data_IF_691589153076
#
_entry.id   IF_691589153076
#
_cell.length_a   1.000
_cell.length_b   1.000
_cell.length_c   1.000
_cell.angle_alpha   90.00
_cell.angle_beta   90.00
_cell.angle_gamma   90.00
#
_symmetry.space_group_name_H-M   'P 1'
#
loop_
_entity.id
_entity.type
_entity.pdbx_description
1 polymer ?
#
# COMPACT_ATOMS: atom_id res chain seq x y z
N UNK A 1 -14.36 3.82 -10.03
CA UNK A 1 -13.27 3.24 -9.12
C UNK A 1 -13.59 3.33 -7.74
N UNK A 2 -13.59 2.66 -6.61
CA UNK A 2 -13.88 3.01 -5.02
C UNK A 2 -12.50 2.32 -5.09
N UNK A 3 -11.45 3.11 -4.01
CA UNK A 3 -10.50 2.97 -3.07
C UNK A 3 -10.79 2.85 -2.01
N UNK A 4 -10.58 2.01 -1.04
CA UNK A 4 -10.59 1.45 -0.01
C UNK A 4 -9.28 1.73 0.89
N UNK A 5 -8.62 2.57 1.91
CA UNK A 5 -7.80 2.65 2.87
C UNK A 5 -7.91 1.43 4.12
N UNK A 6 -6.70 0.86 3.94
CA UNK A 6 -7.03 0.05 5.08
C UNK A 6 -5.32 0.66 6.01
N UNK A 7 -5.71 0.76 7.46
CA UNK A 7 -4.66 0.52 8.33
C UNK A 7 -4.62 -0.28 8.87
N UNK A 8 -3.29 -1.06 8.68
CA UNK A 8 -2.32 -2.08 9.75
C UNK A 8 -1.80 -1.71 10.60
N UNK A 9 -1.98 -2.49 11.99
CA UNK A 9 -1.22 -2.03 12.84
C UNK A 9 0.14 -3.47 13.02
N UNK A 10 1.67 -2.99 12.71
CA UNK A 10 2.43 -3.61 12.80
C UNK A 10 2.68 -4.60 14.09
N UNK A 11 2.23 -4.54 15.28
CA UNK A 11 2.05 -5.46 16.12
C UNK A 11 1.21 -6.12 15.94
N UNK A 12 0.16 -6.36 15.27
CA UNK A 12 -1.67 -7.46 15.25
C UNK A 12 -0.92 -8.41 14.03
N UNK A 13 -0.18 -8.04 12.69
CA UNK A 13 0.16 -8.85 11.60
C UNK A 13 1.22 -9.20 11.62
N UNK A 14 1.58 -11.08 11.90
CA UNK A 14 2.23 -11.42 11.01
C UNK A 14 2.11 -11.52 9.49
N UNK A 15 0.92 -11.58 8.96
CA UNK A 15 0.22 -11.19 7.68
C UNK A 15 0.53 -10.21 7.32
N UNK A 16 1.16 -8.83 7.19
CA UNK A 16 1.68 -7.55 7.03
C UNK A 16 3.11 -8.04 6.41
N UNK A 17 4.07 -8.81 7.15
CA UNK A 17 5.53 -9.13 7.54
C UNK A 17 5.63 -10.36 6.88
N UNK A 18 5.51 -11.62 6.63
CA UNK A 18 5.17 -13.23 5.70
C UNK A 18 4.50 -12.68 4.46
N UNK A 19 3.47 -12.33 4.35
CA UNK A 19 2.73 -12.05 3.02
C UNK A 19 3.55 -11.00 2.37
N UNK A 20 3.89 -9.78 2.79
CA UNK A 20 3.93 -8.52 2.28
C UNK A 20 4.89 -8.22 2.12
N UNK A 21 6.30 -8.66 2.97
CA UNK A 21 7.47 -8.55 3.32
C UNK A 21 7.52 -7.54 4.07
N UNK A 22 6.85 -6.61 4.87
CA UNK A 22 6.72 -5.44 5.60
C UNK A 22 7.71 -5.01 6.63
N UNK A 23 9.46 -4.94 6.23
CA UNK A 23 10.19 -4.87 7.50
C UNK A 23 10.40 -3.63 7.89
N UNK A 24 9.77 -2.24 7.57
CA UNK A 24 9.77 -1.00 8.05
C UNK A 24 8.64 -0.31 8.11
N UNK A 25 8.52 0.76 9.08
CA UNK A 25 7.29 1.20 8.97
C UNK A 25 7.69 3.02 9.00
N UNK A 26 6.66 3.89 8.25
CA UNK A 26 5.46 3.24 7.70
C UNK A 26 6.10 2.70 6.89
N UNK A 27 4.92 1.44 5.69
CA UNK A 27 5.58 1.24 4.56
C UNK A 27 3.80 1.97 3.97
N UNK A 28 3.61 1.52 2.42
CA UNK A 28 2.48 1.71 2.22
C UNK A 28 2.45 0.78 1.10
N UNK A 29 1.33 -0.03 0.80
CA UNK A 29 1.41 -0.92 -0.23
C UNK A 29 -0.24 -0.51 -0.99
N UNK A 30 -0.15 -0.90 -2.48
CA UNK A 30 -1.12 -0.94 -3.44
C UNK A 30 -1.05 -2.23 -4.09
N UNK A 31 -2.65 -2.51 -3.88
CA UNK A 31 -3.11 -4.00 -4.37
C UNK A 31 -4.28 -3.63 -5.55
N UNK A 32 -4.18 -4.59 -6.20
CA UNK A 32 -5.02 -4.83 -7.21
C UNK A 32 -6.39 -5.46 -6.84
N UNK A 33 -7.73 -5.26 -7.53
CA UNK A 33 -8.88 -5.69 -6.99
C UNK A 33 -8.60 -7.62 -6.89
N UNK A 34 -7.38 -8.05 -7.47
CA UNK A 34 -7.40 -9.93 -6.66
C UNK A 34 -6.34 -10.18 -6.13
N UNK A 35 -5.82 -9.12 -5.05
CA UNK A 35 -5.22 -8.56 -4.22
C UNK A 35 -3.90 -8.65 -4.15
N UNK A 36 -3.00 -9.00 -5.22
CA UNK A 36 -1.40 -8.49 -5.83
C UNK A 36 -1.15 -7.22 -5.87
N UNK A 37 0.14 -7.34 -5.94
CA UNK A 37 0.81 -6.18 -5.21
C UNK A 37 1.18 -5.25 -6.64
N UNK A 38 0.27 -3.97 -6.46
CA UNK A 38 0.93 -3.42 -7.94
C UNK A 38 2.16 -2.24 -7.26
N UNK A 39 2.25 -1.79 -6.26
CA UNK A 39 3.03 -0.71 -5.39
C UNK A 39 3.49 -1.08 -4.20
N UNK A 40 4.58 -0.88 -3.66
CA UNK A 40 5.14 -1.03 -2.40
C UNK A 40 6.16 0.57 -2.22
N UNK A 41 6.15 1.12 -1.65
CA UNK A 41 6.79 2.45 -0.97
C UNK A 41 7.23 2.52 0.58
N UNK A 42 8.34 2.33 1.15
CA UNK A 42 8.94 2.36 2.18
C UNK A 42 9.57 3.25 2.75
N UNK A 43 9.16 3.81 4.03
CA UNK A 43 9.25 5.58 4.12
C UNK A 43 8.50 6.06 3.00
N UNK A 44 7.41 7.06 3.53
CA UNK A 44 7.06 7.94 2.34
C UNK A 44 7.15 9.28 2.87
N UNK A 45 6.62 10.77 2.19
CA UNK A 45 6.00 11.84 3.20
C UNK A 45 4.78 11.58 2.25
N UNK A 46 4.05 12.40 3.13
CA UNK A 46 2.84 12.85 2.66
C UNK A 46 2.20 12.58 0.91
N UNK A 47 3.31 13.59 0.54
CA UNK A 47 3.25 13.82 -1.40
C UNK A 47 3.43 12.67 -2.12
N UNK A 48 4.34 11.99 -1.67
CA UNK A 48 4.53 10.69 -2.02
C UNK A 48 3.61 9.47 -2.67
N UNK A 49 2.67 9.59 -1.00
CA UNK A 49 1.72 8.68 -0.98
C UNK A 49 0.50 8.98 -1.96
N UNK A 50 0.50 10.68 -1.56
CA UNK A 50 -0.64 10.87 -2.40
C UNK A 50 -0.80 10.80 -4.12
N UNK A 51 0.59 11.03 -4.34
CA UNK A 51 1.10 10.81 -5.91
C UNK A 51 1.17 9.51 -6.57
N UNK A 52 1.69 8.85 -5.51
CA UNK A 52 1.00 7.20 -5.65
C UNK A 52 -0.54 6.54 -6.07
N UNK A 53 -1.24 7.24 -5.15
CA UNK A 53 -2.72 7.12 -5.02
C UNK A 53 -3.30 7.57 -6.26
N UNK A 54 -3.06 8.75 -6.63
CA UNK A 54 -3.44 9.49 -7.99
C UNK A 54 -2.91 8.38 -8.95
N UNK A 55 -1.94 8.28 -8.77
CA UNK A 55 -1.57 7.90 -10.27
C UNK A 55 -1.93 6.27 -11.22
N UNK A 56 -2.27 5.56 -9.42
CA UNK A 56 -2.59 3.96 -9.87
C UNK A 56 -4.54 4.53 -9.90
N UNK A 57 -4.91 5.08 -9.56
CA UNK A 57 -6.41 5.50 -9.74
C UNK A 57 -6.43 5.66 -11.04
N UNK A 58 -5.68 6.62 -11.62
CA UNK A 58 -5.72 7.12 -13.33
C UNK A 58 -5.40 6.84 -14.54
N UNK A 59 -4.73 5.06 -13.50
CA UNK A 59 -3.98 4.66 -15.40
C UNK A 59 -4.62 3.45 -15.14
N UNK A 60 -5.90 2.97 -14.50
CA UNK A 60 -6.45 1.80 -14.61
C UNK A 60 -8.23 2.51 -15.39
N UNK A 61 -7.48 3.47 -16.12
CA UNK A 61 -8.91 3.83 -17.22
C UNK A 61 -8.60 2.86 -18.81
#
# INVERSE_FOLDING_TARGET
NDVVLVKVGVDETLFATEVYGVEKVPTFIVLDSQGEVIQKTVGASKQEVNQAVTTTINHSK
#
